data_IF_558964713315
#
_entry.id   IF_558964713315
#
_cell.length_a   1.000
_cell.length_b   1.000
_cell.length_c   1.000
_cell.angle_alpha   90.00
_cell.angle_beta   90.00
_cell.angle_gamma   90.00
#
_symmetry.space_group_name_H-M   'P 1'
#
loop_
_entity.id
_entity.type
_entity.pdbx_description
1 polymer ?
#
# COMPACT_ATOMS: atom_id res chain seq x y z
N UNK A 1 -32.94 -31.81 43.24
CA UNK A 1 -32.64 -33.00 44.06
C UNK A 1 -32.45 -33.94 43.31
N UNK A 2 -31.25 -34.43 42.40
CA UNK A 2 -30.70 -35.40 43.47
C UNK A 2 -31.63 -36.71 42.46
N UNK A 3 -30.28 -37.70 41.88
CA UNK A 3 -28.78 -38.27 41.92
C UNK A 3 -28.81 -38.85 40.96
N UNK A 4 -27.69 -39.09 40.34
CA UNK A 4 -27.22 -40.54 39.31
C UNK A 4 -27.02 -41.95 40.35
N UNK A 5 -27.01 -42.47 39.47
CA UNK A 5 -26.45 -43.70 39.40
C UNK A 5 -26.14 -44.71 38.01
N UNK A 6 -24.75 -44.43 37.51
CA UNK A 6 -23.55 -44.78 36.78
C UNK A 6 -23.93 -46.42 36.99
N UNK A 7 -23.75 -47.01 35.30
CA UNK A 7 -23.03 -48.27 35.52
C UNK A 7 -22.41 -48.07 34.19
N UNK A 8 -20.81 -48.11 34.45
CA UNK A 8 -20.24 -48.30 33.52
C UNK A 8 -19.53 -49.31 32.20
N UNK A 9 -19.26 -48.64 31.10
CA UNK A 9 -18.78 -49.97 30.22
C UNK A 9 -17.15 -49.05 30.14
N UNK A 10 -16.14 -49.90 30.85
CA UNK A 10 -15.04 -50.00 29.80
C UNK A 10 -14.26 -49.87 28.70
N UNK A 11 -14.15 -48.48 28.32
CA UNK A 11 -13.74 -48.59 26.86
C UNK A 11 -12.50 -48.86 26.43
N UNK A 12 -12.04 -50.24 25.70
CA UNK A 12 -11.26 -50.84 25.45
C UNK A 12 -10.81 -49.78 23.97
N UNK A 13 -9.38 -49.29 24.01
CA UNK A 13 -8.25 -48.66 23.10
C UNK A 13 -8.35 -49.42 21.91
N UNK A 14 -8.81 -49.34 20.65
CA UNK A 14 -7.92 -49.92 19.55
C UNK A 14 -9.09 -49.94 18.02
N UNK A 15 -8.08 -48.91 17.12
CA UNK A 15 -8.91 -48.86 15.49
C UNK A 15 -10.11 -48.43 15.08
N UNK A 16 -10.18 -47.07 14.94
CA UNK A 16 -10.15 -46.60 13.54
C UNK A 16 -11.01 -45.53 13.87
N UNK A 17 -9.63 -43.76 13.83
CA UNK A 17 -9.25 -43.48 12.45
C UNK A 17 -10.98 -42.41 11.35
N UNK A 18 -10.38 -41.39 11.42
CA UNK A 18 -11.41 -40.40 10.83
C UNK A 18 -12.39 -39.40 11.64
N UNK A 19 -12.04 -38.87 12.44
CA UNK A 19 -12.85 -37.83 12.32
C UNK A 19 -12.37 -36.65 13.42
N UNK A 20 -11.63 -36.82 14.50
CA UNK A 20 -10.97 -36.19 15.77
C UNK A 20 -9.55 -35.15 16.08
N UNK A 21 -9.86 -34.36 14.75
CA UNK A 21 -8.81 -33.63 15.06
C UNK A 21 -9.07 -32.21 14.74
N UNK A 22 -10.00 -31.77 14.03
CA UNK A 22 -10.40 -30.18 13.62
C UNK A 22 -10.90 -29.23 15.14
N UNK A 23 -9.27 -28.98 15.84
CA UNK A 23 -9.30 -28.03 16.66
C UNK A 23 -8.07 -26.88 16.52
N UNK A 24 -8.38 -25.94 16.71
CA UNK A 24 -7.65 -24.93 16.88
C UNK A 24 -6.30 -24.80 15.91
N UNK A 25 -6.20 -24.17 14.90
CA UNK A 25 -5.15 -23.21 14.11
C UNK A 25 -5.90 -22.32 13.52
N UNK A 26 -6.74 -21.02 14.00
CA UNK A 26 -6.87 -19.88 12.96
C UNK A 26 -5.61 -19.42 13.24
N UNK A 27 -4.29 -19.68 12.51
CA UNK A 27 -3.38 -18.54 12.21
C UNK A 27 -4.02 -17.39 11.02
N UNK A 28 -4.52 -16.16 11.50
CA UNK A 28 -4.74 -14.93 10.77
C UNK A 28 -3.25 -15.23 10.25
N UNK A 29 -3.98 -14.98 8.93
CA UNK A 29 -2.72 -14.56 7.95
C UNK A 29 -1.96 -13.53 7.85
N UNK A 30 -2.47 -12.21 8.64
CA UNK A 30 -1.53 -11.43 9.21
C UNK A 30 -0.22 -11.15 9.44
N UNK A 31 -0.38 -12.56 10.57
CA UNK A 31 0.80 -13.27 11.61
C UNK A 31 2.46 -13.85 10.69
N UNK A 32 1.42 -13.73 9.50
CA UNK A 32 2.49 -14.63 8.72
C UNK A 32 4.37 -13.55 7.45
N UNK A 33 3.84 -12.03 7.93
CA UNK A 33 4.61 -11.22 7.83
C UNK A 33 6.29 -11.21 8.08
N UNK A 34 6.51 -11.83 9.47
CA UNK A 34 7.46 -12.47 10.22
C UNK A 34 8.06 -13.35 9.83
N UNK A 35 9.24 -13.18 8.88
CA UNK A 35 10.12 -14.66 8.75
C UNK A 35 10.16 -15.29 9.81
N UNK A 36 10.57 -15.05 11.34
CA UNK A 36 10.91 -15.76 12.25
C UNK A 36 10.10 -16.80 12.87
N UNK A 37 8.34 -16.47 12.72
CA UNK A 37 7.02 -16.79 13.47
C UNK A 37 7.14 -18.27 12.25
N UNK A 38 7.54 -17.82 10.72
CA UNK A 38 7.91 -18.84 9.40
C UNK A 38 8.69 -20.12 10.37
N UNK A 39 10.10 -19.82 10.80
CA UNK A 39 10.91 -20.80 11.07
C UNK A 39 10.31 -21.26 12.35
N UNK A 40 9.95 -21.03 13.44
CA UNK A 40 9.60 -21.46 14.67
C UNK A 40 7.76 -22.69 13.98
N UNK A 41 7.33 -22.45 12.69
CA UNK A 41 6.21 -23.15 12.26
C UNK A 41 7.70 -24.75 11.49
N UNK A 42 8.81 -24.41 11.20
CA UNK A 42 9.55 -25.84 10.31
C UNK A 42 9.61 -26.85 12.04
N UNK A 43 9.84 -26.57 13.30
CA UNK A 43 9.89 -27.76 13.54
C UNK A 43 8.59 -29.07 13.98
N UNK A 44 7.52 -28.31 13.35
CA UNK A 44 6.48 -29.20 13.83
C UNK A 44 5.71 -29.93 12.30
N UNK A 45 6.25 -29.83 11.35
CA UNK A 45 5.38 -29.41 9.91
C UNK A 45 5.69 -30.15 8.79
N UNK A 46 5.28 -31.00 8.27
CA UNK A 46 5.71 -32.06 7.07
C UNK A 46 6.04 -30.93 5.98
N UNK A 47 7.22 -31.55 5.06
CA UNK A 47 7.89 -31.26 3.69
C UNK A 47 7.16 -30.23 2.51
N UNK A 48 5.61 -30.56 2.37
CA UNK A 48 4.84 -30.15 1.53
C UNK A 48 4.26 -28.36 1.95
N UNK A 49 3.86 -28.43 3.25
CA UNK A 49 3.45 -27.14 3.75
C UNK A 49 4.71 -25.90 3.17
N UNK A 50 6.06 -26.49 3.52
CA UNK A 50 7.70 -25.63 3.25
C UNK A 50 7.36 -24.94 2.02
N UNK A 51 7.10 -25.79 0.66
CA UNK A 51 7.25 -25.44 -0.50
C UNK A 51 6.27 -24.53 -1.25
N UNK A 52 5.22 -24.77 -0.40
CA UNK A 52 4.14 -23.50 -0.59
C UNK A 52 4.40 -21.89 -0.24
N UNK A 53 5.26 -21.74 1.23
CA UNK A 53 5.36 -20.97 1.95
C UNK A 53 6.73 -19.84 1.02
N UNK A 54 7.29 -20.64 0.62
CA UNK A 54 8.04 -20.40 -0.36
C UNK A 54 8.21 -19.55 -1.12
N UNK A 55 7.31 -20.14 -2.50
CA UNK A 55 6.83 -19.95 -3.66
C UNK A 55 5.45 -19.33 -3.68
N UNK A 56 4.75 -19.05 -2.57
CA UNK A 56 3.43 -18.32 -2.60
C UNK A 56 4.22 -16.65 -1.73
N UNK A 57 4.98 -16.54 -1.36
CA UNK A 57 5.28 -15.42 -0.49
C UNK A 57 6.52 -14.30 -1.29
N UNK A 58 6.98 -14.54 -2.26
CA UNK A 58 8.09 -13.85 -3.44
C UNK A 58 6.34 -13.72 -4.28
N UNK A 59 6.02 -14.16 -4.73
CA UNK A 59 5.00 -13.97 -5.63
C UNK A 59 3.90 -12.50 -4.97
N UNK A 60 3.21 -12.86 -3.82
CA UNK A 60 2.61 -11.71 -2.88
C UNK A 60 3.20 -10.56 -3.02
N UNK A 61 4.37 -10.73 -1.90
CA UNK A 61 5.11 -9.04 -2.35
C UNK A 61 5.38 -8.30 -3.09
N UNK A 62 6.01 -9.45 -4.33
CA UNK A 62 5.73 -8.41 -5.83
C UNK A 62 4.73 -8.14 -6.38
N UNK A 63 3.49 -9.15 -6.42
CA UNK A 63 2.45 -7.99 -6.65
C UNK A 63 1.89 -6.92 -6.19
N UNK A 64 2.12 -6.80 -4.74
CA UNK A 64 2.08 -5.40 -3.69
C UNK A 64 3.02 -4.58 -4.69
N UNK A 65 4.18 -5.04 -5.01
CA UNK A 65 4.88 -3.56 -5.43
C UNK A 65 4.71 -3.56 -7.00
N UNK A 66 4.14 -3.57 -7.64
CA UNK A 66 3.47 -3.95 -8.71
C UNK A 66 2.28 -2.39 -8.85
N UNK A 67 1.35 -2.95 -7.72
CA UNK A 67 0.11 -2.05 -7.28
C UNK A 67 0.89 -1.03 -6.77
N UNK A 68 1.52 -1.15 -6.12
CA UNK A 68 2.66 0.60 -5.35
C UNK A 68 2.93 1.00 -6.65
N UNK A 69 3.58 1.01 -7.52
CA UNK A 69 3.76 1.12 -8.22
C UNK A 69 3.18 1.93 -9.14
N UNK A 70 1.85 1.51 -9.88
CA UNK A 70 0.69 2.12 -10.57
C UNK A 70 0.37 2.76 -9.65
N UNK A 71 -0.01 3.31 -7.95
CA UNK A 71 -0.33 4.29 -7.05
C UNK A 71 0.58 5.46 -7.27
N UNK A 72 1.72 5.15 -7.12
CA UNK A 72 2.73 6.26 -7.20
C UNK A 72 2.70 6.62 -8.58
N UNK A 73 2.62 6.24 -9.65
CA UNK A 73 2.39 6.64 -11.01
C UNK A 73 1.19 7.43 -11.29
N UNK A 74 0.45 6.93 -10.96
CA UNK A 74 -0.81 8.01 -10.84
C UNK A 74 -1.03 9.06 -9.95
N UNK A 75 -0.24 8.90 -8.60
CA UNK A 75 -0.64 10.07 -8.31
C UNK A 75 0.84 11.06 -9.20
N UNK A 76 1.67 10.58 -9.18
CA UNK A 76 2.75 11.41 -10.34
C UNK A 76 2.42 11.89 -11.47
N UNK A 77 1.66 11.67 -12.16
CA UNK A 77 0.84 12.06 -13.51
C UNK A 77 0.12 13.03 -13.02
N UNK A 78 -0.85 12.98 -11.91
CA UNK A 78 -2.14 14.02 -11.40
C UNK A 78 -1.10 15.45 -10.97
N UNK A 79 -0.31 15.08 -10.16
CA UNK A 79 1.08 16.26 -9.69
C UNK A 79 1.36 16.93 -10.76
N UNK A 80 1.84 15.91 -12.02
CA UNK A 80 2.62 16.53 -13.31
C UNK A 80 2.06 17.26 -13.97
N UNK A 81 0.58 16.73 -13.88
CA UNK A 81 -0.60 17.82 -14.45
C UNK A 81 -0.93 19.15 -14.09
N UNK A 82 -1.01 19.07 -12.96
CA UNK A 82 -1.39 20.05 -12.14
C UNK A 82 -0.39 21.27 -11.93
N UNK A 83 0.69 21.30 -12.18
CA UNK A 83 2.32 21.78 -12.21
C UNK A 83 2.45 22.39 -13.22
N UNK A 84 1.81 21.11 -14.79
CA UNK A 84 2.03 21.88 -15.96
C UNK A 84 1.11 22.87 -16.40
N UNK A 85 0.07 23.31 -15.88
CA UNK A 85 -1.53 24.04 -15.77
C UNK A 85 -0.49 25.23 -14.59
N UNK A 86 -0.32 24.83 -13.62
CA UNK A 86 0.40 26.13 -12.77
C UNK A 86 1.30 27.21 -13.46
N UNK A 87 2.15 26.19 -13.92
CA UNK A 87 3.29 26.64 -14.70
C UNK A 87 2.30 28.00 -16.54
N UNK A 88 1.43 27.15 -16.64
CA UNK A 88 0.88 27.63 -18.10
C UNK A 88 0.12 29.21 -17.72
N UNK A 89 -0.51 28.99 -16.29
CA UNK A 89 -1.11 30.26 -15.91
C UNK A 89 -0.26 30.95 -15.27
N UNK A 90 0.28 30.77 -14.64
CA UNK A 90 1.68 32.03 -14.30
C UNK A 90 2.52 32.50 -15.56
N UNK A 91 2.33 31.78 -16.42
CA UNK A 91 3.45 31.92 -17.79
C UNK A 91 2.16 33.24 -18.68
N UNK A 92 1.28 33.62 -18.62
CA UNK A 92 0.01 34.62 -19.21
C UNK A 92 -0.13 35.34 -17.62
N UNK A 93 -0.16 35.33 -16.37
CA UNK A 93 -0.24 36.51 -15.80
C UNK A 93 1.10 36.97 -15.40
N UNK A 94 2.18 36.95 -16.01
CA UNK A 94 3.64 37.61 -16.13
C UNK A 94 3.15 38.52 -17.22
N UNK A 95 2.24 38.23 -17.52
CA UNK A 95 1.99 39.61 -19.02
C UNK A 95 0.77 40.33 -18.69
N UNK A 96 0.65 39.91 -17.79
CA UNK A 96 -0.46 40.77 -17.17
C UNK A 96 0.18 42.38 -15.89
N UNK A 97 -0.55 43.33 -15.49
CA UNK A 97 -0.26 44.30 -14.41
C UNK A 97 -0.38 43.43 -13.31
N UNK A 98 0.62 43.92 -12.89
CA UNK A 98 1.01 43.50 -11.11
C UNK A 98 -0.19 43.64 -10.10
N UNK A 99 -1.13 44.86 -10.60
CA UNK A 99 -1.42 45.81 -9.56
C UNK A 99 -3.30 45.36 -9.89
N UNK A 100 -3.72 44.73 -11.30
CA UNK A 100 -4.72 44.62 -11.46
C UNK A 100 -5.47 42.98 -10.11
N UNK A 101 -7.10 43.59 -10.04
CA UNK A 101 -7.66 42.38 -9.75
C UNK A 101 -8.00 41.26 -10.62
N UNK A 102 -7.60 39.98 -9.99
CA UNK A 102 -7.42 38.48 -10.18
C UNK A 102 -8.75 38.21 -8.99
N UNK A 103 -9.17 36.83 -9.62
CA UNK A 103 -10.55 36.42 -9.19
C UNK A 103 -10.09 35.01 -9.20
N UNK A 104 -10.29 33.96 -7.90
CA UNK A 104 -9.88 33.67 -8.38
C UNK A 104 -10.95 32.29 -7.06
N UNK A 105 -11.59 31.28 -7.68
CA UNK A 105 -12.48 30.10 -7.13
C UNK A 105 -11.89 29.22 -6.07
N UNK A 106 -12.08 28.92 -5.02
CA UNK A 106 -12.19 27.95 -3.74
C UNK A 106 -13.15 27.82 -3.40
N UNK A 107 -12.99 26.42 -3.56
CA UNK A 107 -14.91 25.64 -2.61
C UNK A 107 -16.40 25.92 -3.26
N UNK A 108 -16.29 26.96 -4.34
CA UNK A 108 -17.48 27.41 -4.87
C UNK A 108 -17.33 29.00 -4.39
N UNK A 109 -16.06 29.86 -3.06
CA UNK A 109 -16.06 30.72 -3.28
C UNK A 109 -15.26 31.57 -4.16
N UNK A 110 -15.92 32.96 -4.54
CA UNK A 110 -14.99 33.30 -5.35
C UNK A 110 -13.94 34.68 -4.44
N UNK A 111 -13.05 34.66 -4.21
CA UNK A 111 -12.16 35.45 -3.64
C UNK A 111 -11.32 36.55 -4.71
N UNK A 112 -11.27 38.01 -4.39
CA UNK A 112 -10.90 39.00 -5.37
C UNK A 112 -9.29 39.11 -4.57
N UNK A 113 -8.24 38.89 -5.06
CA UNK A 113 -6.79 39.27 -4.77
C UNK A 113 -5.93 40.28 -5.90
N UNK A 114 -5.05 40.48 -5.67
CA UNK A 114 -4.25 41.04 -6.90
C UNK A 114 -3.36 39.72 -7.80
N UNK A 115 -2.98 40.40 -8.91
CA UNK A 115 -2.32 39.65 -10.05
C UNK A 115 -0.90 38.99 -9.00
N UNK A 116 -0.20 40.05 -8.31
CA UNK A 116 0.80 39.84 -7.56
C UNK A 116 0.85 38.93 -7.10
N UNK A 117 -0.30 38.92 -5.56
CA UNK A 117 -0.29 37.95 -4.75
C UNK A 117 -1.08 36.63 -5.62
N UNK A 118 -1.85 35.99 -6.57
CA UNK A 118 -1.46 35.17 -7.12
C UNK A 118 -1.01 34.31 -7.77
N UNK A 119 -0.02 35.30 -8.41
CA UNK A 119 0.96 34.88 -8.86
C UNK A 119 2.31 34.00 -8.04
N UNK A 120 2.76 35.09 -6.98
CA UNK A 120 2.91 34.40 -5.47
C UNK A 120 2.67 33.33 -5.32
N UNK A 121 1.67 33.01 -4.86
CA UNK A 121 0.75 31.67 -4.78
C UNK A 121 1.11 30.77 -5.46
N UNK A 122 1.30 30.95 -6.59
CA UNK A 122 1.35 30.04 -8.17
C UNK A 122 2.60 29.37 -7.68
N UNK A 123 3.67 30.34 -8.10
CA UNK A 123 4.89 29.63 -8.05
C UNK A 123 5.26 28.85 -6.30
N UNK A 124 5.25 29.53 -5.44
CA UNK A 124 4.96 28.69 -4.14
C UNK A 124 4.25 27.16 -4.16
N UNK A 125 3.22 27.01 -5.12
CA UNK A 125 2.65 26.04 -5.35
C UNK A 125 3.41 24.69 -6.18
N UNK A 126 3.74 25.96 -7.25
CA UNK A 126 4.63 24.94 -8.22
C UNK A 126 5.92 24.39 -7.76
N UNK A 127 6.97 25.40 -7.12
CA UNK A 127 8.06 24.85 -6.13
C UNK A 127 7.47 23.50 -5.21
N UNK A 128 6.69 23.42 -4.65
CA UNK A 128 6.01 22.84 -3.74
C UNK A 128 5.98 21.36 -4.54
N UNK A 129 5.09 21.15 -5.61
CA UNK A 129 4.80 20.15 -6.68
C UNK A 129 6.06 19.49 -7.10
N UNK A 130 7.23 20.35 -7.41
CA UNK A 130 8.73 20.03 -7.65
C UNK A 130 9.03 19.03 -6.84
N UNK A 131 9.21 19.58 -5.51
CA UNK A 131 9.56 18.82 -4.78
C UNK A 131 8.39 17.40 -4.45
N UNK A 132 7.47 17.40 -4.76
CA UNK A 132 6.60 15.90 -4.95
C UNK A 132 6.86 15.18 -6.04
N UNK A 133 7.02 15.96 -7.11
CA UNK A 133 7.65 15.09 -8.22
C UNK A 133 9.10 14.34 -8.13
N UNK A 134 9.70 14.83 -7.57
CA UNK A 134 10.82 14.38 -7.39
C UNK A 134 10.73 13.05 -6.19
N UNK A 135 10.51 13.49 -4.95
CA UNK A 135 9.68 12.25 -4.46
C UNK A 135 9.05 10.92 -4.63
N UNK A 136 8.63 11.49 -6.10
CA UNK A 136 7.57 10.44 -6.86
C UNK A 136 8.79 9.66 -7.56
N UNK A 137 9.59 10.54 -8.34
CA UNK A 137 10.30 10.02 -9.32
C UNK A 137 11.37 8.94 -8.37
N UNK A 138 11.91 9.14 -6.59
CA UNK A 138 12.53 8.70 -6.56
C UNK A 138 12.54 7.37 -6.07
N UNK A 139 10.87 7.02 -5.54
CA UNK A 139 10.01 6.41 -5.17
C UNK A 139 9.82 4.96 -6.47
N UNK A 140 9.50 5.57 -7.59
CA UNK A 140 9.43 4.52 -8.99
C UNK A 140 11.13 4.30 -9.22
N UNK A 141 11.99 4.77 -8.82
CA UNK A 141 13.15 4.49 -9.34
C UNK A 141 13.85 3.24 -8.08
N UNK A 142 13.15 3.28 -7.01
CA UNK A 142 13.77 2.41 -6.07
C UNK A 142 12.75 0.98 -6.45
N UNK A 143 11.34 1.13 -6.65
CA UNK A 143 10.85 0.42 -7.10
C UNK A 143 11.19 -0.85 -8.17
N UNK A 144 11.41 0.16 -8.88
CA UNK A 144 11.92 -0.28 -10.32
C UNK A 144 13.38 -1.17 -10.10
N UNK A 145 14.13 -0.89 -9.54
CA UNK A 145 15.34 -1.73 -9.27
C UNK A 145 15.11 -3.05 -8.37
N UNK A 146 13.85 -2.99 -7.43
CA UNK A 146 13.27 -4.25 -6.65
C UNK A 146 12.87 -5.51 -7.88
N UNK A 147 12.20 -4.49 -9.00
CA UNK A 147 11.44 -5.57 -9.78
C UNK A 147 12.02 -5.94 -10.86
N UNK A 148 13.65 -5.25 -10.83
CA UNK A 148 14.30 -5.70 -11.83
C UNK A 148 15.39 -6.87 -11.30
N UNK A 149 15.63 -6.45 -10.25
CA UNK A 149 16.51 -7.62 -9.35
C UNK A 149 15.92 -9.43 -9.67
N UNK A 150 14.46 -9.21 -9.74
CA UNK A 150 14.00 -10.67 -10.07
C UNK A 150 13.61 -10.75 -11.59
N UNK A 151 14.10 -10.15 -12.52
CA UNK A 151 14.20 -10.84 -13.98
C UNK A 151 15.50 -11.22 -14.69
N UNK A 152 16.24 -10.65 -13.39
CA UNK A 152 17.67 -11.42 -13.73
C UNK A 152 18.16 -12.55 -12.88
N UNK A 153 17.26 -13.28 -11.93
CA UNK A 153 17.14 -14.52 -11.20
C UNK A 153 16.37 -15.18 -11.86
#
# INVERSE_FOLDING_TARGET
>A
MEEATEKGKRYKPGENSYHEKKARTSLRWRDLTDMRKCIEIERTRTSTTFVYCYLTFPARAMSEKEKEMERVLNSYHMVSADKSECVLVLKELKRMERGRKAFRIVDGIVLEQTVHDVMLELENRAESMTAMIKAHEDRIKTIQQVLNIKKSL
#
